data_IF_580044908076
#
_entry.id   IF_580044908076
#
_cell.length_a   1.000
_cell.length_b   1.000
_cell.length_c   1.000
_cell.angle_alpha   90.00
_cell.angle_beta   90.00
_cell.angle_gamma   90.00
#
_symmetry.space_group_name_H-M   'P 1'
#
loop_
_entity.id
_entity.type
_entity.pdbx_description
1 polymer ?
#
# COMPACT_ATOMS: atom_id res chain seq x y z
N UNK A 1 -5.31 -11.86 0.29
CA UNK A 1 -3.72 -12.01 -0.16
C UNK A 1 -3.15 -10.83 0.84
N UNK A 2 -2.03 -11.60 1.52
CA UNK A 2 -1.51 -10.52 2.55
C UNK A 2 -0.26 -10.99 2.54
N UNK A 3 0.71 -9.55 2.43
CA UNK A 3 1.63 -9.85 2.66
C UNK A 3 2.48 -9.07 3.47
N UNK A 4 3.39 -9.49 4.25
CA UNK A 4 3.79 -9.37 6.18
C UNK A 4 5.25 -9.06 5.63
N UNK A 5 5.09 -7.59 6.31
CA UNK A 5 6.30 -6.70 6.99
C UNK A 5 6.40 -6.29 8.02
N UNK A 6 7.13 -6.23 9.15
CA UNK A 6 7.28 -5.57 10.55
C UNK A 6 5.72 -5.41 11.15
N UNK A 7 4.63 -6.53 11.33
CA UNK A 7 3.14 -6.66 11.58
C UNK A 7 2.10 -6.07 10.37
N UNK A 8 2.83 -4.67 9.36
CA UNK A 8 2.04 -4.65 8.31
C UNK A 8 2.03 -4.73 7.39
N UNK A 9 0.33 -5.15 6.77
CA UNK A 9 -0.18 -6.21 5.79
C UNK A 9 -0.69 -5.57 4.76
N UNK A 10 -0.87 -5.87 3.35
CA UNK A 10 -1.61 -5.40 2.12
C UNK A 10 -2.97 -6.71 2.17
N UNK A 11 -3.60 -5.92 1.82
CA UNK A 11 -5.07 -6.78 1.96
C UNK A 11 -6.24 -6.29 1.08
N UNK A 12 -7.30 -7.17 0.96
CA UNK A 12 -8.43 -6.46 0.48
C UNK A 12 -9.30 -5.94 1.53
N UNK A 13 -10.61 -5.05 1.17
CA UNK A 13 -11.48 -4.33 2.49
C UNK A 13 -12.92 -4.33 1.57
N UNK A 14 -13.83 -4.75 1.98
CA UNK A 14 -15.28 -4.30 1.58
C UNK A 14 -15.59 -2.92 1.07
N UNK A 15 -14.67 -2.01 1.69
CA UNK A 15 -14.85 -0.57 1.86
C UNK A 15 -14.48 0.17 1.43
N UNK A 16 -14.77 -0.37 -0.49
CA UNK A 16 -14.14 0.08 -1.50
C UNK A 16 -14.17 1.52 -1.82
N UNK A 17 -15.90 1.92 -1.76
CA UNK A 17 -15.85 3.26 -1.60
C UNK A 17 -14.70 4.47 -1.18
N UNK A 18 -13.76 3.83 0.08
CA UNK A 18 -13.29 5.10 0.59
C UNK A 18 -11.74 5.53 -0.23
N UNK A 19 -11.67 4.49 -1.32
CA UNK A 19 -10.73 4.92 -2.17
C UNK A 19 -10.96 6.09 -3.14
N UNK A 20 -12.18 6.62 -3.13
CA UNK A 20 -12.70 8.16 -3.67
C UNK A 20 -12.63 8.91 -2.62
N UNK A 21 -11.88 8.63 -1.83
CA UNK A 21 -11.48 10.17 -0.23
C UNK A 21 -10.37 10.25 -0.95
N UNK A 22 -9.78 11.76 -1.00
CA UNK A 22 -8.44 12.59 -0.80
C UNK A 22 -7.92 11.91 0.46
N UNK A 23 -8.58 12.19 1.61
CA UNK A 23 -7.80 11.65 2.51
C UNK A 23 -8.44 10.13 3.26
N UNK A 24 -7.03 9.35 3.27
CA UNK A 24 -7.35 8.01 3.36
C UNK A 24 -7.13 6.93 4.57
N UNK A 25 -6.74 8.15 5.49
CA UNK A 25 -5.74 7.50 6.97
C UNK A 25 -6.93 6.98 7.32
N UNK A 26 -7.11 5.55 7.33
CA UNK A 26 -8.62 4.99 8.28
C UNK A 26 -8.25 3.75 8.85
N UNK A 27 -6.79 3.38 8.84
CA UNK A 27 -6.41 2.42 9.36
C UNK A 27 -5.50 2.46 10.30
N UNK A 28 -4.72 1.20 11.59
CA UNK A 28 -3.84 1.29 12.44
C UNK A 28 -2.59 1.21 11.77
N UNK A 29 -2.37 0.86 10.66
CA UNK A 29 -1.16 0.33 10.16
C UNK A 29 -1.15 -0.53 8.25
N UNK A 30 -2.38 -1.18 8.31
CA UNK A 30 -2.27 -2.03 6.98
C UNK A 30 -2.48 -1.41 6.20
N UNK A 31 -2.21 -1.61 4.90
CA UNK A 31 -2.27 -1.08 3.72
C UNK A 31 -3.76 -2.19 3.00
N UNK A 32 -4.41 -1.11 2.54
CA UNK A 32 -5.86 -1.69 1.96
C UNK A 32 -5.43 -1.46 0.23
N UNK A 33 -6.03 -2.64 -0.43
CA UNK A 33 -5.74 -2.65 -1.45
C UNK A 33 -6.97 -2.51 -2.49
N UNK A 34 -7.37 -2.01 -3.52
CA UNK A 34 -8.36 -1.31 -4.12
C UNK A 34 -8.57 -2.75 -5.27
N UNK A 35 -7.22 -2.93 -5.48
CA UNK A 35 -7.72 -4.23 -6.64
C UNK A 35 -6.57 -5.29 -6.25
N UNK A 36 -7.29 -6.00 -4.95
CA UNK A 36 -6.11 -6.68 -4.42
C UNK A 36 -6.04 -8.61 -5.57
N UNK A 37 -6.75 -8.87 -7.07
CA UNK A 37 -7.20 -9.86 -7.39
C UNK A 37 -6.11 -8.95 -8.85
N UNK A 38 -5.97 -8.27 -9.18
CA UNK A 38 -4.99 -7.84 -10.34
C UNK A 38 -3.41 -7.97 -9.80
N UNK A 39 -3.67 -7.32 -8.33
CA UNK A 39 -2.07 -7.88 -7.84
C UNK A 39 -1.75 -8.98 -8.17
N UNK A 40 -2.57 -9.87 -7.63
CA UNK A 40 -2.46 -11.25 -7.77
C UNK A 40 -2.47 -11.77 -8.99
N UNK A 41 -3.00 -11.58 -9.81
CA UNK A 41 -2.32 -12.18 -11.33
C UNK A 41 -0.93 -11.32 -11.43
N UNK A 42 -0.51 -10.29 -11.53
CA UNK A 42 0.82 -9.46 -11.65
C UNK A 42 1.97 -10.18 -10.64
N UNK A 43 1.64 -10.73 -9.71
CA UNK A 43 2.62 -11.28 -8.90
C UNK A 43 2.59 -12.81 -9.11
N UNK A 44 2.16 -13.63 -9.12
CA UNK A 44 1.90 -14.71 -9.46
C UNK A 44 2.04 -15.21 -10.85
N UNK A 45 1.63 -14.24 -12.16
CA UNK A 45 1.47 -14.36 -12.74
C UNK A 45 3.54 -14.27 -13.60
N UNK A 46 3.77 -13.05 -13.46
CA UNK A 46 5.10 -13.09 -13.80
C UNK A 46 6.15 -13.52 -12.93
N UNK A 47 5.99 -13.80 -11.61
CA UNK A 47 6.90 -14.16 -10.36
C UNK A 47 6.86 -15.61 -10.33
N UNK A 48 5.73 -15.79 -10.55
CA UNK A 48 5.54 -17.68 -10.09
C UNK A 48 5.18 -18.36 -11.58
N UNK A 49 5.53 -17.85 -12.69
CA UNK A 49 4.65 -18.19 -13.67
C UNK A 49 3.81 -18.78 -14.03
N UNK A 50 2.48 -18.56 -12.72
CA UNK A 50 1.22 -18.95 -13.00
C UNK A 50 0.74 -18.45 -14.34
N UNK A 51 -0.07 -19.58 -14.86
CA UNK A 51 -1.29 -19.26 -15.40
C UNK A 51 -2.77 -18.75 -14.96
N UNK A 52 -3.33 -17.84 -15.64
CA UNK A 52 -4.51 -17.15 -14.82
C UNK A 52 -5.67 -18.45 -14.95
N UNK A 53 -5.55 -19.42 -15.27
CA UNK A 53 -6.39 -20.23 -15.12
C UNK A 53 -6.28 -20.93 -13.40
N UNK A 54 -4.71 -21.07 -13.45
CA UNK A 54 -4.13 -21.86 -11.91
C UNK A 54 -4.63 -20.83 -10.87
N UNK A 55 -4.26 -19.33 -11.04
CA UNK A 55 -5.03 -18.27 -10.02
C UNK A 55 -6.38 -18.61 -9.82
N UNK A 56 -7.39 -18.17 -10.85
CA UNK A 56 -8.69 -18.34 -10.71
C UNK A 56 -8.77 -19.88 -10.26
N UNK A 57 -8.45 -20.78 -10.09
CA UNK A 57 -9.16 -21.96 -9.60
C UNK A 57 -8.65 -21.70 -7.76
N UNK A 58 -7.74 -21.13 -7.75
CA UNK A 58 -7.20 -21.07 -6.25
C UNK A 58 -8.63 -20.13 -5.72
N UNK A 59 -8.77 -19.02 -6.46
CA UNK A 59 -9.70 -18.31 -6.28
C UNK A 59 -11.20 -18.47 -5.86
N UNK A 60 -11.17 -19.31 -6.78
CA UNK A 60 -12.71 -19.61 -7.02
C UNK A 60 -13.01 -21.00 -5.55
N UNK A 61 -11.83 -21.66 -5.16
CA UNK A 61 -11.70 -22.73 -4.14
C UNK A 61 -11.93 -22.04 -2.81
N UNK A 62 -12.23 -20.84 -2.38
CA UNK A 62 -12.67 -20.05 -1.37
C UNK A 62 -12.13 -20.49 0.26
N UNK A 63 -10.90 -21.58 0.01
CA UNK A 63 -10.29 -21.53 1.27
C UNK A 63 -8.78 -20.37 1.44
N UNK A 64 -8.55 -20.34 2.54
CA UNK A 64 -6.83 -19.46 2.43
C UNK A 64 -6.00 -20.90 1.91
N UNK A 65 -5.00 -20.04 0.99
CA UNK A 65 -4.24 -20.67 0.13
C UNK A 65 -2.85 -20.20 0.27
N UNK A 66 -2.01 -20.68 0.68
CA UNK A 66 -0.88 -19.80 1.05
C UNK A 66 0.01 -20.26 -0.28
N UNK A 67 0.41 -18.73 -1.07
CA UNK A 67 1.55 -19.02 -2.21
C UNK A 67 2.65 -18.36 -1.36
N UNK A 68 3.48 -18.96 -1.78
CA UNK A 68 4.97 -18.13 -1.81
C UNK A 68 5.55 -17.74 -3.20
N UNK A 69 6.30 -16.68 -3.40
CA UNK A 69 6.55 -15.91 -4.07
C UNK A 69 8.12 -16.68 -4.45
N UNK A 70 8.53 -17.17 -5.69
CA UNK A 70 10.07 -17.67 -4.80
C UNK A 70 11.31 -16.35 -4.75
N UNK A 71 10.86 -15.13 -5.49
CA UNK A 71 11.68 -14.18 -5.14
C UNK A 71 10.98 -13.20 -4.54
N UNK A 72 11.41 -12.80 -3.00
CA UNK A 72 11.23 -11.41 -1.99
C UNK A 72 10.81 -10.20 -3.29
N UNK A 73 9.82 -9.47 -3.03
CA UNK A 73 10.23 -7.72 -3.50
C UNK A 73 9.95 -7.01 -2.60
N UNK A 74 11.33 -6.63 -2.24
CA UNK A 74 11.06 -5.22 -1.01
C UNK A 74 9.96 -4.25 -1.29
N UNK A 75 9.58 -4.21 -0.38
CA UNK A 75 8.24 -3.01 -0.28
C UNK A 75 8.91 -2.21 1.07
N UNK A 76 8.91 -0.84 0.49
CA UNK A 76 9.02 0.38 1.20
C UNK A 76 7.62 1.06 1.82
N UNK A 77 7.42 1.51 3.01
CA UNK A 77 6.03 2.45 3.37
C UNK A 77 6.85 3.71 3.66
N UNK A 78 6.50 4.27 3.07
CA UNK A 78 7.20 6.06 3.36
C UNK A 78 5.84 7.09 3.78
N UNK A 79 6.66 7.83 4.14
CA UNK A 79 5.05 9.32 4.34
C UNK A 79 5.88 10.51 3.68
N UNK A 80 5.46 10.63 2.64
CA UNK A 80 6.06 12.11 2.27
C UNK A 80 4.95 13.17 1.57
N UNK A 81 4.63 14.07 1.88
CA UNK A 81 3.71 15.41 1.82
C UNK A 81 4.37 15.84 0.59
N UNK A 82 5.46 16.11 0.35
CA UNK A 82 6.03 16.84 -1.09
C UNK A 82 6.64 15.91 -1.65
N UNK A 83 6.15 15.24 -2.87
CA UNK A 83 7.50 14.18 -4.14
C UNK A 83 7.02 14.86 -5.32
N UNK A 84 8.64 14.68 -6.15
CA UNK A 84 8.23 14.69 -7.62
C UNK A 84 7.20 13.38 -8.28
N UNK A 85 6.53 14.05 -9.30
CA UNK A 85 5.63 13.49 -10.43
C UNK A 85 6.24 13.85 -11.64
N UNK A 86 5.38 13.34 -13.02
CA UNK A 86 5.47 14.03 -14.12
C UNK A 86 5.19 15.24 -14.42
N UNK A 87 4.00 15.91 -13.47
CA UNK A 87 3.43 17.43 -13.63
C UNK A 87 4.40 18.06 -12.54
N UNK A 88 5.75 17.95 -12.21
CA UNK A 88 6.47 18.46 -11.53
C UNK A 88 6.39 18.22 -9.88
N UNK A 89 6.39 19.33 -8.79
CA UNK A 89 6.46 19.08 -7.49
C UNK A 89 5.22 18.96 -7.01
N UNK A 90 4.35 17.46 -6.26
CA UNK A 90 3.23 17.78 -6.06
C UNK A 90 3.41 17.63 -4.51
N UNK A 91 1.94 18.34 -4.01
CA UNK A 91 2.27 18.51 -2.64
C UNK A 91 0.80 17.55 -1.81
N UNK A 92 0.99 17.26 -0.52
CA UNK A 92 -0.33 16.26 0.02
C UNK A 92 -0.24 16.98 1.34
N UNK A 93 -1.59 16.90 1.94
CA UNK A 93 -1.90 17.23 3.52
C UNK A 93 -1.08 16.27 4.06
N UNK A 94 -0.58 17.06 5.39
CA UNK A 94 0.10 16.34 6.94
C UNK A 94 -0.74 16.15 7.44
N UNK A 95 -1.34 14.95 7.02
CA UNK A 95 -2.70 14.20 8.19
C UNK A 95 -1.87 13.74 9.66
N UNK A 96 -0.53 13.43 9.48
CA UNK A 96 -0.49 13.21 10.61
C UNK A 96 0.78 13.91 11.25
N UNK A 97 0.78 15.45 11.10
CA UNK A 97 1.25 16.31 11.56
C UNK A 97 2.76 16.24 11.60
N UNK A 98 4.00 15.60 11.17
CA UNK A 98 4.55 15.33 10.96
C UNK A 98 6.18 16.11 10.64
N UNK A 99 5.29 17.16 9.34
CA UNK A 99 5.92 18.48 8.58
C UNK A 99 6.53 19.15 10.03
N UNK A 100 5.17 19.65 10.78
CA UNK A 100 5.17 20.61 11.44
C UNK A 100 6.45 20.56 12.52
N UNK A 101 6.54 18.89 12.88
CA UNK A 101 7.15 18.50 14.36
C UNK A 101 8.90 18.58 13.62
N UNK A 102 9.14 18.31 11.80
CA UNK A 102 10.32 18.47 11.42
C UNK A 102 10.82 19.86 11.36
N UNK A 103 9.56 20.68 10.72
CA UNK A 103 10.12 22.28 10.59
C UNK A 103 10.76 22.47 11.93
N UNK A 104 9.48 22.32 12.71
CA UNK A 104 10.31 23.17 14.36
C UNK A 104 11.86 22.22 14.44
N UNK A 105 12.11 21.01 14.33
CA UNK A 105 13.33 20.32 14.59
C UNK A 105 14.23 21.10 13.60
N UNK A 106 13.71 21.29 12.52
CA UNK A 106 14.82 21.84 11.64
C UNK A 106 15.66 23.39 11.43
N UNK A 107 14.48 24.35 12.42
CA UNK A 107 15.04 25.59 11.88
C UNK A 107 14.20 26.22 13.19
N UNK A 108 13.98 25.52 14.36
CA UNK A 108 13.44 26.02 15.77
C UNK A 108 12.37 26.65 15.79
N UNK A 109 11.83 26.95 17.44
CA UNK A 109 10.06 27.56 17.16
C UNK A 109 9.69 28.29 16.34
N UNK A 110 9.05 27.94 15.22
CA UNK A 110 8.21 28.85 14.43
C UNK A 110 7.48 29.62 15.38
N UNK A 111 7.92 30.71 15.23
CA UNK A 111 7.55 31.94 16.30
C UNK A 111 6.56 31.85 17.11
N UNK A 112 5.82 32.31 18.09
CA UNK A 112 4.92 32.40 18.94
C UNK A 112 3.97 33.00 18.18
#
# INVERSE_FOLDING_TARGET
MLFRSHNIYLHDTPAKDKFANSTRAFSHGCIRLSDPIGLAYKLLGEKNNMSPAQIDAIWAAGQTTKVVLPRKIPIHIVYATAFASDNGIEFRTDVYGRDRKLYAALFGRAGS
#
